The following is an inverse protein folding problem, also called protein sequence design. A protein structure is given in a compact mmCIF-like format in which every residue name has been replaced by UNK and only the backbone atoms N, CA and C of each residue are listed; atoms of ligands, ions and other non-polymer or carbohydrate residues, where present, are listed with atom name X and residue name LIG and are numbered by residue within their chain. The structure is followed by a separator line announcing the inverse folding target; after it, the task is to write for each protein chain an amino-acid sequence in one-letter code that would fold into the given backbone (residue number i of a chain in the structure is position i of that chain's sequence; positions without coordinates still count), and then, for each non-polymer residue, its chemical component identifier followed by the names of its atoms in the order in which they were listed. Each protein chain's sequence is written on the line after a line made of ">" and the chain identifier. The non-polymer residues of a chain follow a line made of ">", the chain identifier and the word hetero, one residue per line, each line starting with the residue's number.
data_IF_682500684244
#
_entry.id   IF_682500684244
#
_cell.length_a   1.000
_cell.length_b   1.000
_cell.length_c   1.000
_cell.angle_alpha   90.00
_cell.angle_beta   90.00
_cell.angle_gamma   90.00
#
_symmetry.space_group_name_H-M   'P 1'
#
loop_
_entity.id
_entity.type
_entity.pdbx_description
1 polymer ?
#
# COMPACT_ATOMS: atom_id res chain seq x y z
N UNK A 1 -42.42 -44.61 -19.69
CA UNK A 1 -42.34 -43.52 -19.22
C UNK A 1 -41.17 -43.30 -18.53
N UNK A 2 -39.60 -42.97 -19.30
CA UNK A 2 -38.04 -43.09 -18.47
C UNK A 2 -37.43 -42.13 -18.07
N UNK A 3 -37.94 -41.97 -16.97
CA UNK A 3 -36.95 -40.82 -15.94
C UNK A 3 -35.12 -40.73 -16.09
N UNK A 4 -34.48 -40.02 -17.11
CA UNK A 4 -33.22 -40.03 -17.21
C UNK A 4 -32.72 -38.37 -15.82
N UNK A 5 -32.68 -39.15 -14.79
CA UNK A 5 -31.94 -38.46 -13.68
C UNK A 5 -30.42 -37.99 -14.42
N UNK A 6 -30.57 -36.82 -14.28
CA UNK A 6 -29.56 -35.50 -14.86
C UNK A 6 -28.43 -35.64 -13.54
N UNK A 7 -27.45 -36.49 -13.66
CA UNK A 7 -26.58 -35.91 -12.24
C UNK A 7 -25.57 -34.81 -12.27
N UNK A 8 -26.14 -34.46 -11.71
CA UNK A 8 -25.32 -32.92 -11.54
C UNK A 8 -23.99 -33.16 -10.81
N UNK A 9 -22.68 -32.91 -11.79
CA UNK A 9 -21.41 -33.06 -10.60
C UNK A 9 -21.44 -31.73 -10.20
N UNK A 10 -21.38 -31.64 -8.79
CA UNK A 10 -20.85 -30.98 -8.19
C UNK A 10 -19.11 -30.94 -8.13
N UNK A 11 -18.58 -29.87 -8.91
CA UNK A 11 -17.05 -29.69 -9.16
C UNK A 11 -16.85 -29.10 -7.52
N UNK A 12 -16.36 -30.03 -7.00
CA UNK A 12 -15.40 -29.70 -5.53
C UNK A 12 -14.12 -28.52 -6.01
N UNK A 13 -14.36 -27.54 -6.31
CA UNK A 13 -12.87 -26.54 -6.53
C UNK A 13 -12.27 -26.71 -5.24
N UNK A 14 -11.06 -27.75 -4.66
CA UNK A 14 -10.14 -27.31 -3.57
C UNK A 14 -9.82 -25.22 -4.06
N UNK A 15 -10.27 -24.32 -3.47
CA UNK A 15 -9.87 -23.62 -2.91
C UNK A 15 -8.56 -22.76 -2.95
N UNK A 16 -7.62 -23.01 -3.59
CA UNK A 16 -6.04 -22.58 -3.52
C UNK A 16 -6.08 -21.87 -2.06
N UNK A 17 -4.96 -22.39 -1.71
CA UNK A 17 -4.41 -21.96 -0.52
C UNK A 17 -3.49 -20.66 -0.33
N UNK A 18 -3.85 -19.25 -0.12
CA UNK A 18 -3.12 -18.51 0.00
C UNK A 18 -1.01 -18.52 0.67
N UNK A 19 -0.69 -18.39 -0.37
CA UNK A 19 0.82 -18.47 -0.21
C UNK A 19 1.18 -17.05 -0.81
N UNK A 20 3.06 -17.02 -0.20
CA UNK A 20 3.68 -15.72 -0.63
C UNK A 20 3.79 -15.36 -1.75
N UNK A 21 3.39 -16.00 -2.89
CA UNK A 21 3.46 -15.50 -4.61
C UNK A 21 1.99 -15.04 -4.91
N UNK A 22 1.01 -15.86 -4.05
CA UNK A 22 -0.53 -15.28 -4.37
C UNK A 22 -0.44 -13.68 -4.08
N UNK A 23 -0.21 -13.82 -2.68
CA UNK A 23 0.09 -12.17 -2.21
C UNK A 23 1.01 -10.99 -2.97
N UNK A 24 1.94 -11.55 -2.90
CA UNK A 24 2.76 -10.91 -3.91
C UNK A 24 2.46 -9.96 -5.51
N UNK A 25 1.62 -11.24 -6.43
CA UNK A 25 0.66 -11.01 -7.52
C UNK A 25 -0.68 -9.99 -7.22
N UNK A 26 -1.21 -10.55 -5.90
CA UNK A 26 -2.41 -9.41 -5.27
C UNK A 26 -2.01 -8.14 -5.54
N UNK A 27 -0.74 -7.92 -4.56
CA UNK A 27 0.07 -6.28 -3.99
C UNK A 27 0.05 -5.94 -5.41
N UNK A 28 1.03 -6.54 -6.19
CA UNK A 28 1.61 -5.91 -7.77
C UNK A 28 0.17 -5.99 -8.59
N UNK A 29 -0.39 -6.46 -8.55
CA UNK A 29 -1.73 -6.11 -9.54
C UNK A 29 -2.67 -4.67 -9.08
N UNK A 30 -2.84 -5.16 -7.87
CA UNK A 30 -3.34 -3.70 -7.05
C UNK A 30 -2.62 -2.27 -7.12
N UNK A 31 -1.30 -2.38 -6.95
CA UNK A 31 -0.17 -1.31 -7.34
C UNK A 31 -0.02 -1.03 -8.83
N UNK A 32 -0.32 -1.76 -9.82
CA UNK A 32 -0.63 -1.74 -11.34
C UNK A 32 -1.24 -0.40 -11.45
N UNK A 33 -2.33 -0.90 -10.69
CA UNK A 33 -3.72 0.04 -11.10
C UNK A 33 -3.76 1.09 -10.59
N UNK A 34 -3.14 1.44 -9.10
CA UNK A 34 -2.38 2.63 -8.86
C UNK A 34 -1.41 3.38 -9.33
N UNK A 35 -0.57 3.03 -9.79
CA UNK A 35 0.80 3.74 -10.62
C UNK A 35 0.21 3.85 -12.33
N UNK A 36 -1.01 2.90 -12.62
CA UNK A 36 -1.67 3.72 -13.64
C UNK A 36 -2.14 5.12 -13.48
N UNK A 37 -2.75 5.60 -12.19
CA UNK A 37 -3.21 6.72 -11.69
C UNK A 37 -2.29 7.82 -11.35
N UNK A 38 -1.48 7.30 -10.94
CA UNK A 38 -0.32 7.98 -10.34
C UNK A 38 0.65 8.58 -11.43
N UNK A 39 0.81 7.70 -12.75
CA UNK A 39 1.16 8.28 -13.85
C UNK A 39 1.23 9.44 -14.34
N UNK A 40 -0.59 9.58 -14.29
CA UNK A 40 -1.56 10.82 -14.65
C UNK A 40 -1.06 12.41 -13.99
N UNK A 41 -0.33 12.33 -12.91
CA UNK A 41 -0.62 13.28 -11.83
C UNK A 41 0.94 13.49 -11.48
N UNK A 42 1.94 13.07 -12.33
CA UNK A 42 3.37 13.15 -12.40
C UNK A 42 4.08 12.85 -11.35
N UNK A 43 3.61 11.70 -10.42
CA UNK A 43 3.89 11.33 -9.37
C UNK A 43 4.18 10.00 -9.15
N UNK A 44 5.35 9.64 -8.45
CA UNK A 44 5.74 8.06 -8.08
C UNK A 44 4.84 7.48 -6.75
N UNK A 45 4.85 5.73 -6.72
CA UNK A 45 4.11 4.88 -5.55
C UNK A 45 5.06 5.35 -4.43
N UNK A 46 6.58 5.89 -4.11
CA UNK A 46 7.14 6.16 -2.83
C UNK A 46 7.13 7.71 -2.83
N UNK A 47 6.84 8.22 -3.84
CA UNK A 47 6.29 9.81 -3.38
C UNK A 47 4.77 10.24 -2.80
N UNK A 48 3.67 9.32 -3.27
CA UNK A 48 2.56 9.32 -2.98
C UNK A 48 2.27 8.46 -1.63
N UNK A 49 3.38 7.77 -0.84
CA UNK A 49 3.65 6.95 0.34
C UNK A 49 4.04 8.55 1.27
N UNK A 50 5.06 8.53 0.98
CA UNK A 50 5.69 9.63 1.56
C UNK A 50 4.97 10.82 1.84
N UNK A 51 4.19 11.42 0.60
CA UNK A 51 3.52 12.82 1.30
C UNK A 51 1.76 12.42 2.05
N UNK A 52 1.45 11.22 1.72
CA UNK A 52 0.50 10.85 2.37
C UNK A 52 0.75 10.66 4.11
N UNK A 53 2.33 9.91 4.08
CA UNK A 53 2.64 9.89 5.44
C UNK A 53 2.68 11.06 6.37
N UNK A 54 3.16 12.26 5.54
CA UNK A 54 3.66 13.83 6.09
C UNK A 54 1.79 14.39 6.67
N UNK A 55 0.94 13.95 5.75
CA UNK A 55 -0.44 14.10 5.17
C UNK A 55 -1.09 13.93 7.06
N UNK A 56 -0.77 12.50 7.53
CA UNK A 56 -1.50 11.17 8.03
C UNK A 56 -1.37 11.69 9.54
N UNK A 57 0.40 12.75 9.85
CA UNK A 57 1.00 12.33 10.63
C UNK A 57 0.73 13.66 11.58
N UNK A 58 -0.58 14.70 11.44
CA UNK A 58 -1.63 15.14 11.81
C UNK A 58 -0.49 16.26 12.88
N UNK A 59 0.72 16.34 12.87
CA UNK A 59 1.43 17.26 13.31
C UNK A 59 2.87 17.16 12.50
N UNK A 60 3.85 18.11 12.55
CA UNK A 60 4.26 18.93 11.65
C UNK A 60 6.11 17.42 12.20
N UNK A 61 6.40 16.91 11.32
CA UNK A 61 7.58 16.00 11.64
C UNK A 61 8.94 16.36 11.16
N UNK A 62 10.15 15.93 11.64
CA UNK A 62 11.31 16.25 10.94
C UNK A 62 11.54 15.52 9.81
N UNK A 63 12.71 16.12 8.87
CA UNK A 63 12.58 14.61 7.79
C UNK A 63 13.39 13.54 7.93
N UNK A 64 13.83 13.26 9.08
CA UNK A 64 14.12 12.13 9.59
C UNK A 64 13.01 10.75 10.37
N UNK A 65 12.11 11.84 10.71
CA UNK A 65 10.89 11.40 11.12
C UNK A 65 10.06 10.79 10.42
N UNK A 66 9.88 11.43 9.04
CA UNK A 66 9.53 10.97 7.75
C UNK A 66 9.67 9.92 7.06
N UNK A 67 11.42 9.87 7.37
CA UNK A 67 12.16 8.91 6.69
C UNK A 67 11.85 7.47 7.23
N UNK A 68 11.84 7.85 8.62
CA UNK A 68 11.56 6.46 9.58
C UNK A 68 10.28 5.83 9.07
N UNK A 69 9.43 6.77 9.11
CA UNK A 69 7.49 6.16 9.23
C UNK A 69 7.70 5.47 7.88
N UNK A 70 8.59 6.42 6.92
CA UNK A 70 8.27 5.56 5.59
C UNK A 70 8.83 4.29 5.52
N UNK A 71 10.24 4.36 5.94
CA UNK A 71 10.88 3.31 5.71
C UNK A 71 10.31 1.52 6.49
N UNK A 72 9.60 2.47 7.68
CA UNK A 72 8.37 1.09 8.49
C UNK A 72 7.61 0.56 7.17
N UNK A 73 6.86 1.48 6.63
CA UNK A 73 6.37 0.98 4.99
C UNK A 73 6.80 -0.06 3.97
N UNK A 74 7.78 0.59 3.81
CA UNK A 74 8.09 0.24 2.43
C UNK A 74 9.37 -0.59 2.58
N UNK A 75 9.85 -1.08 3.28
CA UNK A 75 11.42 -1.55 4.07
C UNK A 75 12.53 -1.02 2.85
N UNK A 76 12.22 0.35 2.09
CA UNK A 76 13.33 0.71 1.72
C UNK A 76 14.34 1.71 1.85
N UNK A 77 15.66 1.48 1.38
CA UNK A 77 16.77 2.15 1.25
C UNK A 77 16.33 3.64 1.96
N UNK A 78 16.37 3.97 3.45
CA UNK A 78 16.60 6.10 3.72
C UNK A 78 17.20 6.49 2.80
N UNK A 79 18.69 6.19 1.78
CA UNK A 79 18.90 7.00 0.82
C UNK A 79 17.87 7.52 0.16
N UNK A 80 17.32 6.25 -0.57
CA UNK A 80 16.06 6.14 -1.86
C UNK A 80 14.46 7.38 -1.05
N UNK A 81 14.64 6.87 -0.04
CA UNK A 81 13.26 8.00 0.82
C UNK A 81 13.79 9.19 0.50
N UNK A 82 14.63 9.61 1.58
CA UNK A 82 15.47 10.94 1.72
C UNK A 82 15.35 11.47 0.40
N UNK A 83 15.99 10.76 -0.67
CA UNK A 83 16.52 11.92 -2.18
C UNK A 83 14.52 11.81 -2.47
N UNK A 84 13.53 11.16 -2.20
CA UNK A 84 11.93 11.00 -3.13
C UNK A 84 11.55 12.40 -1.62
N UNK A 85 11.82 12.58 -0.25
CA UNK A 85 11.46 13.54 -0.08
C UNK A 85 12.13 14.81 -0.38
N UNK A 86 13.47 15.09 -0.90
CA UNK A 86 13.88 16.06 -1.74
C UNK A 86 12.93 16.19 -3.07
N UNK A 87 12.62 15.17 -3.86
CA UNK A 87 12.07 15.63 -4.95
C UNK A 87 10.33 16.45 -4.43
N UNK A 88 9.84 15.79 -3.14
CA UNK A 88 8.53 16.19 -2.77
C UNK A 88 8.70 18.10 -2.76
N UNK A 89 10.12 18.35 -1.82
CA UNK A 89 10.26 19.86 -1.42
C UNK A 89 10.45 20.56 -2.98
N UNK A 90 10.95 20.22 -3.98
CA UNK A 90 11.02 20.96 -5.73
C UNK A 90 10.16 20.87 -5.60
N UNK A 91 9.24 19.93 -6.18
CA UNK A 91 7.87 19.94 -6.61
C UNK A 91 6.47 21.23 -5.53
N UNK A 92 7.51 21.25 -4.41
CA UNK A 92 6.36 21.99 -3.50
C UNK A 92 4.91 21.28 -2.98
N UNK A 93 5.28 19.95 -2.95
CA UNK A 93 4.39 19.52 -2.39
C UNK A 93 4.53 19.16 -0.77
N UNK A 94 6.00 19.12 -0.30
CA UNK A 94 6.43 19.53 1.27
C UNK A 94 6.86 21.17 0.95
N UNK A 95 6.79 21.54 2.13
CA UNK A 95 7.21 22.67 2.41
C UNK A 95 8.23 22.69 3.63
N UNK A 96 9.52 23.19 3.44
CA UNK A 96 10.27 22.85 5.30
C UNK A 96 9.75 24.27 5.91
N UNK A 97 9.62 23.99 7.33
CA UNK A 97 9.61 25.12 8.15
C UNK A 97 9.97 25.14 9.69
N UNK A 98 11.44 25.69 9.57
CA UNK A 98 12.16 25.25 10.78
C UNK A 98 13.28 24.10 10.52
N UNK A 99 13.23 23.10 11.01
CA UNK A 99 13.37 21.69 11.20
C UNK A 99 12.02 20.57 10.86
N UNK A 100 11.19 21.18 10.50
CA UNK A 100 9.84 20.12 10.34
C UNK A 100 9.74 20.56 8.73
N UNK A 101 8.88 19.68 8.00
CA UNK A 101 8.11 19.32 7.20
C UNK A 101 6.64 19.62 7.35
N UNK A 102 6.32 20.33 6.52
CA UNK A 102 4.96 20.76 6.04
C UNK A 102 4.34 20.35 4.68
N UNK A 103 2.80 19.37 5.06
CA UNK A 103 2.19 19.37 3.73
C UNK A 103 1.89 20.80 3.01
N UNK A 104 1.75 20.94 1.63
CA UNK A 104 1.28 22.14 1.36
C UNK A 104 0.08 22.03 0.85
N UNK A 105 -1.00 23.04 0.64
CA UNK A 105 -2.13 22.99 0.15
C UNK A 105 -1.98 21.93 -1.15
N UNK A 106 -1.10 22.28 -2.39
CA UNK A 106 -1.00 21.61 -3.59
C UNK A 106 -0.86 19.79 -2.99
N UNK A 107 0.47 19.58 -2.10
CA UNK A 107 0.05 18.28 -1.26
C UNK A 107 -0.99 17.58 -1.55
N UNK A 108 -1.66 18.07 -0.52
CA UNK A 108 -2.72 17.94 0.44
C UNK A 108 -3.99 17.89 -1.15
N UNK A 109 -3.96 18.54 -2.04
CA UNK A 109 -5.18 18.45 -3.28
C UNK A 109 -4.50 17.40 -4.49
N UNK A 110 -3.17 17.31 -4.37
CA UNK A 110 -2.83 16.11 -5.45
C UNK A 110 -2.95 14.53 -4.58
N UNK A 111 -3.29 14.38 -3.11
CA UNK A 111 -3.34 13.45 -2.59
C UNK A 111 -4.63 12.94 -2.61
N UNK A 112 -5.86 14.08 -2.51
CA UNK A 112 -6.95 14.04 -2.72
C UNK A 112 -7.45 13.91 -4.30
N UNK A 113 -6.86 14.14 -5.11
CA UNK A 113 -7.08 14.08 -6.96
C UNK A 113 -7.03 12.89 -6.94
N UNK A 114 -5.73 11.96 -6.73
CA UNK A 114 -5.25 10.60 -6.58
C UNK A 114 -6.27 9.37 -6.06
N UNK A 115 -6.89 9.89 -4.44
CA UNK A 115 -7.88 9.44 -3.94
C UNK A 115 -9.00 8.92 -4.60
N UNK A 116 -9.47 10.55 -5.13
CA UNK A 116 -10.50 9.99 -5.58
C UNK A 116 -10.83 9.40 -6.93
N UNK A 117 -9.84 9.64 -7.60
CA UNK A 117 -9.79 8.98 -9.03
C UNK A 117 -9.56 7.12 -8.86
N UNK A 118 -8.83 6.95 -8.07
CA UNK A 118 -8.20 5.57 -7.30
C UNK A 118 -9.74 4.61 -6.80
N UNK A 119 -10.27 5.43 -5.87
CA UNK A 119 -11.40 5.12 -5.48
C UNK A 119 -12.33 4.07 -5.93
N UNK A 120 -13.17 4.63 -7.03
CA UNK A 120 -13.76 4.12 -8.02
C UNK A 120 -13.09 2.56 -8.53
N UNK A 121 -11.74 3.01 -8.91
CA UNK A 121 -11.09 1.46 -9.40
C UNK A 121 -11.03 0.29 -8.28
N UNK A 122 -10.61 0.92 -6.77
CA UNK A 122 -10.44 -0.24 -5.62
C UNK A 122 -12.13 -0.20 -5.11
N UNK A 123 -13.30 0.20 -5.64
CA UNK A 123 -14.46 -0.63 -5.49
C UNK A 123 -14.73 -1.19 -5.85
N UNK A 124 -14.49 -1.54 -7.31
CA UNK A 124 -14.34 -2.98 -8.10
C UNK A 124 -13.40 -3.38 -7.95
N UNK A 125 -12.36 -3.24 -7.32
CA UNK A 125 -11.17 -4.61 -6.99
C UNK A 125 -11.67 -5.60 -5.89
N UNK A 126 -12.45 -4.93 -4.96
CA UNK A 126 -12.70 -5.28 -3.77
C UNK A 126 -14.08 -5.63 -3.62
N UNK A 127 -14.83 -4.93 -4.87
CA UNK A 127 -16.81 -5.24 -4.59
C UNK A 127 -16.77 -6.76 -4.72
N UNK A 128 -18.28 -7.13 -4.04
CA UNK A 128 -18.60 -8.72 -4.19
C UNK A 128 -18.01 -10.21 -3.29
N UNK A 129 -16.58 -9.18 -2.91
CA UNK A 129 -15.72 -10.11 -2.13
C UNK A 129 -16.54 -10.36 -0.63
N UNK A 130 -17.23 -11.31 -0.04
CA UNK A 130 -17.61 -11.80 1.13
C UNK A 130 -17.17 -10.98 2.35
N UNK A 131 -18.21 -10.35 3.21
CA UNK A 131 -17.32 -10.25 4.01
C UNK A 131 -16.06 -10.16 5.15
N UNK A 132 -16.96 -11.79 5.67
CA UNK A 132 -16.47 -13.19 5.80
C UNK A 132 -15.18 -13.28 5.40
N UNK A 133 -15.00 -13.06 4.11
CA UNK A 133 -13.43 -13.77 3.54
C UNK A 133 -12.76 -12.76 3.74
N UNK A 134 -13.05 -10.86 3.65
CA UNK A 134 -12.57 -9.79 3.82
C UNK A 134 -11.53 -10.06 5.13
N UNK A 135 -12.49 -10.33 6.40
CA UNK A 135 -12.46 -10.37 7.26
C UNK A 135 -11.01 -11.53 7.92
N UNK A 136 -11.39 -12.81 7.23
CA UNK A 136 -10.03 -13.86 7.43
C UNK A 136 -8.75 -13.19 6.98
N UNK A 137 -8.94 -12.93 5.65
CA UNK A 137 -7.56 -12.50 4.81
C UNK A 137 -7.06 -11.28 5.37
N UNK A 138 -7.50 -10.47 5.95
CA UNK A 138 -7.34 -9.57 7.05
C UNK A 138 -6.30 -9.73 7.93
N UNK A 139 -7.15 -10.86 9.21
CA UNK A 139 -6.39 -11.29 10.19
C UNK A 139 -5.06 -12.71 9.57
N UNK A 140 -4.96 -13.13 8.26
CA UNK A 140 -3.77 -13.46 7.84
C UNK A 140 -2.85 -13.14 7.23
N UNK A 141 -3.07 -11.69 6.65
CA UNK A 141 -2.00 -10.43 6.39
C UNK A 141 -1.77 -10.12 7.68
N UNK A 142 -2.06 -9.51 8.84
CA UNK A 142 -1.19 -8.79 9.82
C UNK A 142 -0.50 -9.78 10.32
N UNK A 143 -0.98 -10.96 10.15
CA UNK A 143 0.12 -12.05 10.80
C UNK A 143 0.97 -12.52 10.15
N UNK A 144 1.04 -12.47 8.87
CA UNK A 144 2.34 -12.75 7.83
C UNK A 144 3.60 -11.56 8.00
N UNK A 145 2.80 -10.56 8.52
CA UNK A 145 3.16 -8.70 8.69
C UNK A 145 3.87 -8.92 9.57
N UNK A 146 3.16 -9.02 11.04
CA UNK A 146 4.27 -9.12 12.11
C UNK A 146 4.80 -10.02 12.15
N UNK A 147 4.83 -11.33 11.42
CA UNK A 147 5.87 -12.39 11.39
C UNK A 147 7.59 -12.06 10.58
N UNK A 148 6.76 -11.44 9.56
CA UNK A 148 8.16 -11.25 8.52
C UNK A 148 8.71 -9.87 9.08
N UNK A 149 8.04 -8.95 9.96
CA UNK A 149 8.51 -7.92 10.60
C UNK A 149 9.47 -8.40 11.61
N UNK A 150 9.17 -9.06 12.31
CA UNK A 150 9.89 -9.73 13.47
C UNK A 150 11.03 -10.68 12.99
N UNK A 151 10.92 -11.43 11.78
CA UNK A 151 12.33 -11.99 11.20
C UNK A 151 13.03 -11.10 11.03
N UNK A 152 12.65 -10.43 9.79
CA UNK A 152 13.32 -9.28 9.17
C UNK A 152 14.21 -8.03 10.04
N UNK A 153 13.95 -7.84 11.48
CA UNK A 153 14.38 -7.26 12.66
C UNK A 153 15.51 -8.27 13.44
N UNK A 154 15.13 -9.62 13.65
CA UNK A 154 16.10 -10.39 14.03
C UNK A 154 17.14 -9.90 12.94
N UNK A 155 17.03 -10.55 11.68
CA UNK A 155 18.25 -10.43 10.60
C UNK A 155 19.21 -9.16 10.61
N UNK A 156 18.37 -8.16 10.97
CA UNK A 156 19.39 -6.76 10.91
C UNK A 156 20.19 -6.72 12.39
N UNK A 157 19.21 -7.48 13.32
CA UNK A 157 20.01 -7.32 14.80
C UNK A 157 20.78 -7.81 14.93
N UNK A 158 21.22 -9.05 14.33
CA UNK A 158 22.39 -9.96 14.02
C UNK A 158 23.84 -9.45 13.57
N UNK A 159 23.50 -8.27 12.91
CA UNK A 159 24.61 -7.70 12.27
C UNK A 159 25.04 -6.61 13.30
N UNK A 160 24.72 -5.99 14.31
CA UNK A 160 25.09 -5.40 14.84
C UNK A 160 26.16 -5.21 16.10
#
# INVERSE_FOLDING_TARGET
>A
MTTTAATTTASTSTAAVADARALGLAHYAARGVLEHVLARHGTTFQQQIALRAAIAAGTPQTPDDLVTQVQASLKADPADIRATVAELLVKRLLTADGAHLRPTAAGRELIAAISAETAPLTARVWGGIPAADLAAAGRVLALVTERADAELAALTGHRS
#
